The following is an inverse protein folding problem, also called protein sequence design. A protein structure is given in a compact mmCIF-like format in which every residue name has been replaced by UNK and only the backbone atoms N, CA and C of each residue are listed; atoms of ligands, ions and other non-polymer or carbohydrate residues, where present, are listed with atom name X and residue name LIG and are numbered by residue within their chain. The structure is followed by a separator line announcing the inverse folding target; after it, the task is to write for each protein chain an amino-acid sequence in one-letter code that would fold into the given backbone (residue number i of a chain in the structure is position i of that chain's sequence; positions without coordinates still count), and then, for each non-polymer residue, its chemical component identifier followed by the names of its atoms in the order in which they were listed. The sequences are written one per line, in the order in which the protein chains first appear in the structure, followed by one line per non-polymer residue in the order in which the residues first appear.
data_IF_510258478215
#
_entry.id   IF_510258478215
#
_cell.length_a   1.000
_cell.length_b   1.000
_cell.length_c   1.000
_cell.angle_alpha   90.00
_cell.angle_beta   90.00
_cell.angle_gamma   90.00
#
_symmetry.space_group_name_H-M   'P 1'
#
loop_
_entity.id
_entity.type
_entity.pdbx_description
1 polymer ?
#
# COMPACT_ATOMS: atom_id res chain seq x y z
N UNK A 1 0.78 2.59 24.32
CA UNK A 1 -0.11 2.88 23.77
C UNK A 1 -0.54 2.30 22.22
N UNK A 2 -1.43 1.28 21.87
CA UNK A 2 -1.39 1.11 20.61
C UNK A 2 -1.77 2.12 19.75
N UNK A 3 -0.72 2.14 18.47
CA UNK A 3 -0.77 3.57 17.31
C UNK A 3 -1.96 3.43 16.80
N UNK A 4 -2.13 4.54 16.08
CA UNK A 4 -3.55 4.28 15.15
C UNK A 4 -3.53 4.30 14.03
N UNK A 5 -2.14 4.39 13.30
CA UNK A 5 -1.66 4.23 11.89
C UNK A 5 -0.48 3.30 11.98
N UNK A 6 -0.30 2.57 11.50
CA UNK A 6 1.06 1.86 11.03
C UNK A 6 1.14 2.14 9.53
N UNK A 7 2.78 3.11 9.26
CA UNK A 7 3.40 3.33 7.91
C UNK A 7 4.07 2.45 7.25
N UNK A 8 3.56 1.66 6.19
CA UNK A 8 4.04 0.39 5.85
C UNK A 8 5.10 0.63 4.70
N UNK A 9 6.61 0.14 4.74
CA UNK A 9 7.55 0.73 3.77
C UNK A 9 8.42 -0.50 3.02
N UNK A 10 7.77 -1.03 1.95
CA UNK A 10 8.35 -2.17 1.31
C UNK A 10 9.93 -1.56 0.82
N UNK A 11 10.62 -2.14 1.08
CA UNK A 11 12.05 -1.48 1.11
C UNK A 11 13.01 -2.29 0.22
N UNK A 12 13.82 -2.05 -0.87
CA UNK A 12 15.21 -3.24 -1.44
C UNK A 12 15.84 -1.88 -1.78
N UNK A 13 17.06 -1.96 -1.44
CA UNK A 13 18.49 -1.02 -1.32
C UNK A 13 18.37 0.25 -1.79
N UNK A 14 17.50 1.06 -0.68
CA UNK A 14 16.81 2.08 -1.15
C UNK A 14 18.22 3.09 0.09
N UNK A 15 19.21 2.55 0.99
CA UNK A 15 20.11 3.72 1.03
C UNK A 15 20.16 5.00 0.56
N UNK A 16 20.40 5.88 1.82
CA UNK A 16 20.01 7.23 1.06
C UNK A 16 18.41 7.86 0.58
N UNK A 17 17.71 6.86 0.44
CA UNK A 17 16.12 7.40 -0.09
C UNK A 17 15.21 7.16 1.67
N UNK A 18 15.90 6.29 2.30
CA UNK A 18 14.95 6.06 3.33
C UNK A 18 15.26 6.89 4.78
N UNK A 19 16.40 7.72 5.07
CA UNK A 19 16.26 8.37 6.04
C UNK A 19 15.22 10.07 5.25
N UNK A 20 15.68 10.35 3.99
CA UNK A 20 14.36 11.68 4.09
C UNK A 20 12.90 11.34 4.01
N UNK A 21 12.78 9.83 3.35
CA UNK A 21 11.30 9.44 3.66
C UNK A 21 10.66 9.34 5.54
N UNK A 22 11.88 8.48 6.18
CA UNK A 22 11.48 8.87 7.91
C UNK A 22 11.28 10.09 8.43
N UNK A 23 12.10 10.99 7.86
CA UNK A 23 12.32 12.42 8.07
C UNK A 23 10.65 13.23 8.02
N UNK A 24 10.45 12.97 6.80
CA UNK A 24 8.96 13.57 6.35
C UNK A 24 7.76 12.57 6.59
N UNK A 25 7.80 11.44 6.92
CA UNK A 25 6.96 10.93 7.58
C UNK A 25 6.57 11.38 9.09
N UNK A 26 7.13 11.41 9.61
CA UNK A 26 7.65 11.79 11.43
C UNK A 26 7.29 13.23 11.17
N UNK A 27 7.51 14.20 10.18
CA UNK A 27 7.22 15.63 10.03
C UNK A 27 5.95 15.29 9.91
N UNK A 28 4.78 14.87 9.09
CA UNK A 28 3.59 15.05 8.89
C UNK A 28 3.02 13.96 9.58
N UNK A 29 3.14 13.46 10.31
CA UNK A 29 2.32 12.74 11.23
C UNK A 29 2.64 13.24 12.46
N UNK A 30 3.44 13.02 13.25
CA UNK A 30 3.66 13.41 14.56
C UNK A 30 2.48 14.02 15.69
N UNK A 31 2.39 15.72 14.47
CA UNK A 31 1.09 16.12 15.62
C UNK A 31 -0.18 15.67 15.11
N UNK A 32 -0.35 14.82 14.05
CA UNK A 32 -1.73 14.32 14.01
C UNK A 32 -2.03 13.60 14.37
N UNK A 33 -1.12 12.09 14.68
CA UNK A 33 -2.16 10.68 15.13
C UNK A 33 -0.96 9.88 15.91
N UNK A 34 -1.16 9.01 16.71
CA UNK A 34 -0.06 8.07 16.82
C UNK A 34 -0.27 6.67 15.53
N UNK A 35 1.48 7.37 15.63
CA UNK A 35 1.51 6.44 14.35
C UNK A 35 3.55 5.19 14.66
N UNK A 36 3.38 4.16 14.22
CA UNK A 36 4.69 3.51 13.89
C UNK A 36 4.64 3.48 12.64
N UNK A 37 6.35 3.55 12.31
CA UNK A 37 6.62 2.86 11.18
C UNK A 37 7.18 1.56 11.00
N UNK A 38 6.66 0.55 10.10
CA UNK A 38 7.14 -0.90 9.87
C UNK A 38 7.64 -1.05 8.42
N UNK A 39 9.16 -0.94 8.44
CA UNK A 39 9.78 -1.00 7.03
C UNK A 39 10.17 -3.08 6.95
N UNK A 40 9.98 -3.26 5.82
CA UNK A 40 10.54 -4.54 5.76
C UNK A 40 11.20 -4.47 4.61
N UNK A 41 12.81 -4.45 4.78
CA UNK A 41 14.05 -4.55 4.35
C UNK A 41 13.94 -6.19 3.20
N UNK A 42 13.50 -6.19 2.12
CA UNK A 42 13.54 -7.15 1.54
C UNK A 42 14.25 -7.81 0.89
N UNK A 43 15.79 -8.21 1.65
CA UNK A 43 16.96 -8.71 1.22
C UNK A 43 17.93 -7.39 0.63
N UNK A 44 17.99 -6.34 1.28
CA UNK A 44 18.89 -5.51 0.81
C UNK A 44 20.67 -6.10 1.14
N UNK A 45 21.41 -4.94 0.02
CA UNK A 45 22.85 -5.75 0.02
C UNK A 45 22.97 -4.53 0.77
N UNK A 46 22.65 -3.57 0.78
CA UNK A 46 23.45 -2.16 1.67
C UNK A 46 22.70 -1.33 2.79
N UNK A 47 22.51 -0.62 3.28
CA UNK A 47 22.91 -0.16 4.43
C UNK A 47 21.11 0.38 4.94
N UNK A 48 20.14 0.19 3.73
CA UNK A 48 18.65 0.72 4.11
C UNK A 48 18.20 0.15 5.55
N UNK A 49 18.06 -0.93 5.85
CA UNK A 49 17.68 -1.28 7.40
C UNK A 49 18.36 -0.47 8.30
N UNK A 50 19.60 -0.40 8.52
CA UNK A 50 20.49 0.68 9.67
C UNK A 50 20.38 2.38 9.19
N UNK A 51 20.36 2.37 7.79
CA UNK A 51 19.84 4.20 8.26
C UNK A 51 18.15 4.29 8.59
N UNK A 52 17.76 3.53 8.52
CA UNK A 52 15.97 3.58 9.03
C UNK A 52 16.31 3.56 10.29
N UNK A 53 16.78 2.56 11.08
CA UNK A 53 16.93 2.48 12.95
C UNK A 53 17.47 3.72 13.15
N UNK A 54 18.80 4.06 12.64
CA UNK A 54 19.71 5.61 13.20
C UNK A 54 18.91 6.73 12.57
N UNK A 55 17.97 6.93 11.47
CA UNK A 55 17.09 7.95 11.62
C UNK A 55 15.88 7.56 12.68
N UNK A 56 15.51 6.47 13.35
CA UNK A 56 14.18 6.36 13.76
C UNK A 56 14.39 7.04 15.31
N UNK A 57 15.80 6.30 15.87
CA UNK A 57 16.47 6.84 17.09
C UNK A 57 16.38 8.56 17.02
N UNK A 58 17.08 8.64 16.34
CA UNK A 58 17.62 10.30 16.50
C UNK A 58 16.31 11.13 16.05
N UNK A 59 14.93 10.95 15.52
CA UNK A 59 13.83 11.24 15.88
C UNK A 59 13.15 10.70 17.09
N UNK A 60 13.40 9.76 17.92
CA UNK A 60 12.66 9.11 18.85
C UNK A 60 10.94 8.83 18.47
N UNK A 61 10.84 8.05 16.64
CA UNK A 61 10.04 7.82 16.47
C UNK A 61 10.10 6.52 16.32
N UNK A 62 8.72 5.37 16.58
CA UNK A 62 8.39 4.24 17.32
C UNK A 62 8.66 3.41 15.55
N UNK A 63 9.28 2.93 15.41
CA UNK A 63 10.13 1.63 14.11
C UNK A 63 10.18 0.21 14.42
N UNK A 64 9.96 -0.62 13.45
CA UNK A 64 10.07 -1.93 13.37
C UNK A 64 10.68 -1.92 12.15
N UNK A 65 11.87 -3.09 11.47
CA UNK A 65 12.56 -3.44 10.93
C UNK A 65 12.70 -4.71 10.75
N UNK A 66 11.68 -5.01 10.35
CA UNK A 66 11.68 -6.73 9.37
C UNK A 66 12.27 -6.74 8.06
N UNK A 67 13.15 -8.16 8.30
CA UNK A 67 14.47 -8.42 7.05
C UNK A 67 13.91 -10.01 6.64
N UNK A 68 13.89 -9.63 5.19
CA UNK A 68 13.87 -11.24 4.55
C UNK A 68 15.02 -11.54 4.15
N UNK A 69 15.75 -12.56 4.14
CA UNK A 69 16.87 -13.51 3.82
C UNK A 69 17.46 -12.74 2.45
N UNK A 70 16.55 -12.54 1.90
CA UNK A 70 16.30 -12.52 0.01
C UNK A 70 15.38 -11.85 -0.22
N UNK A 71 15.63 -11.51 -1.48
CA UNK A 71 14.51 -10.85 -2.37
C UNK A 71 12.99 -11.59 -2.30
N UNK A 72 11.96 -11.30 -1.89
CA UNK A 72 10.79 -12.23 -2.07
C UNK A 72 9.68 -11.06 -2.80
N UNK A 73 9.44 -10.08 -2.81
CA UNK A 73 9.36 -8.90 -3.93
C UNK A 73 8.29 -8.32 -2.89
N UNK A 74 7.74 -7.07 -3.28
CA UNK A 74 6.93 -6.05 -3.10
C UNK A 74 5.65 -6.54 -1.97
N UNK A 75 4.80 -7.12 -2.67
CA UNK A 75 3.97 -7.77 -2.28
C UNK A 75 3.63 -8.69 -1.28
N UNK A 76 5.13 -9.43 -1.10
CA UNK A 76 5.45 -10.16 0.04
C UNK A 76 5.89 -9.62 1.49
N UNK A 77 7.03 -8.29 1.04
CA UNK A 77 7.57 -7.10 1.78
C UNK A 77 5.79 -6.35 2.58
N UNK A 78 5.01 -5.89 1.94
CA UNK A 78 4.05 -5.17 2.48
C UNK A 78 3.23 -6.04 3.24
N UNK A 79 2.90 -7.72 2.84
CA UNK A 79 2.29 -8.48 3.30
C UNK A 79 2.84 -8.68 4.94
N UNK A 80 4.28 -9.08 5.23
CA UNK A 80 4.96 -9.25 5.99
C UNK A 80 4.99 -7.93 7.04
N UNK A 81 4.78 -6.89 6.64
CA UNK A 81 5.03 -5.46 7.32
C UNK A 81 3.78 -5.15 8.09
N UNK A 82 2.19 -5.72 7.56
CA UNK A 82 1.12 -5.60 7.77
C UNK A 82 0.57 -6.53 9.00
N UNK A 83 1.03 -7.79 8.59
CA UNK A 83 1.15 -8.86 10.09
C UNK A 83 1.69 -8.64 11.43
N UNK A 84 3.49 -7.65 11.07
CA UNK A 84 3.89 -7.15 12.51
C UNK A 84 3.35 -5.94 12.43
N UNK A 85 2.25 -5.06 12.13
CA UNK A 85 1.91 -3.67 12.63
C UNK A 85 0.79 -3.75 13.36
N UNK A 86 0.63 -2.90 14.38
CA UNK A 86 -0.01 -2.78 15.93
C UNK A 86 -1.26 -1.94 15.16
N UNK A 87 -0.98 -0.60 14.09
CA UNK A 87 -1.95 0.05 13.68
C UNK A 87 -3.11 -0.06 13.45
N UNK A 88 -4.57 0.49 13.76
CA UNK A 88 -5.69 0.53 13.45
C UNK A 88 -5.76 0.31 11.54
N UNK A 89 -5.10 1.03 11.24
CA UNK A 89 -5.00 1.79 10.20
C UNK A 89 -3.70 1.69 9.52
N UNK A 90 -3.79 0.97 8.38
CA UNK A 90 -2.39 0.96 7.33
C UNK A 90 -2.32 2.00 6.69
N UNK A 91 -1.16 3.10 6.40
CA UNK A 91 -1.22 3.64 5.11
C UNK A 91 0.01 2.93 4.18
N UNK A 92 0.17 2.55 2.99
CA UNK A 92 1.35 2.05 2.34
C UNK A 92 2.20 3.12 1.51
N UNK A 93 3.57 3.16 1.36
CA UNK A 93 4.13 4.00 0.82
C UNK A 93 5.40 3.07 -0.03
N UNK A 94 5.68 3.72 -0.89
CA UNK A 94 6.94 3.25 -1.63
C UNK A 94 8.39 3.50 -1.00
N UNK A 95 9.42 2.90 -0.59
CA UNK A 95 10.46 3.63 -0.17
C UNK A 95 11.14 4.51 -1.09
N UNK A 96 11.36 4.60 -2.37
CA UNK A 96 12.00 5.23 -2.87
C UNK A 96 11.59 6.81 -3.19
N UNK A 97 10.29 7.16 -2.08
CA UNK A 97 10.47 9.17 -1.63
C UNK A 97 9.49 9.49 -2.61
N UNK A 98 8.89 8.92 -3.75
CA UNK A 98 7.83 9.16 -5.13
C UNK A 98 6.65 9.60 -4.19
N UNK A 99 6.10 9.02 -3.18
CA UNK A 99 5.19 9.25 -2.35
C UNK A 99 4.87 10.71 -1.43
N UNK A 100 3.79 11.55 -1.31
CA UNK A 100 4.09 12.45 -0.34
C UNK A 100 3.45 12.12 0.88
N UNK A 101 4.12 11.95 1.86
CA UNK A 101 3.74 11.78 3.07
C UNK A 101 2.66 12.65 3.89
N UNK A 102 2.65 13.65 3.27
CA UNK A 102 1.57 14.82 4.10
C UNK A 102 0.34 14.45 3.52
N UNK A 103 0.26 13.95 2.45
CA UNK A 103 -0.99 13.19 1.89
C UNK A 103 -1.94 12.24 2.78
N UNK A 104 -1.24 11.27 4.02
CA UNK A 104 -1.33 10.30 4.55
C UNK A 104 -2.73 10.82 5.28
N UNK A 105 -2.23 11.90 6.20
CA UNK A 105 -3.01 12.57 7.32
C UNK A 105 -4.49 12.79 6.50
N UNK A 106 -4.69 13.52 4.89
CA UNK A 106 -5.99 13.60 4.80
C UNK A 106 -6.40 12.69 4.33
N UNK A 107 -6.00 11.37 3.98
CA UNK A 107 -6.00 10.11 3.81
C UNK A 107 -6.96 9.38 4.53
N UNK A 108 -6.04 9.34 5.82
CA UNK A 108 -6.28 9.07 7.23
C UNK A 108 -7.69 9.43 7.94
N UNK A 109 -7.72 10.64 7.70
CA UNK A 109 -9.31 11.08 7.97
C UNK A 109 -10.20 10.93 7.24
N UNK A 110 -9.85 10.69 5.74
CA UNK A 110 -10.91 10.36 4.80
C UNK A 110 -11.44 8.69 5.19
N UNK A 111 -10.48 8.21 5.50
CA UNK A 111 -10.58 6.54 5.79
C UNK A 111 -11.51 6.29 7.45
N UNK A 112 -11.37 7.49 8.29
CA UNK A 112 -12.28 7.41 9.31
C UNK A 112 -13.79 7.70 9.24
N UNK A 113 -14.30 8.19 8.25
CA UNK A 113 -15.21 9.01 8.21
C UNK A 113 -16.09 8.05 7.34
N UNK A 114 -15.63 6.79 6.84
CA UNK A 114 -16.58 6.10 6.31
C UNK A 114 -16.96 5.12 6.59
N UNK A 115 -18.56 5.20 7.21
CA UNK A 115 -18.79 3.91 7.94
C UNK A 115 -18.94 2.30 7.59
N UNK A 116 -17.95 2.64 6.31
CA UNK A 116 -17.77 0.48 6.00
C UNK A 116 -16.76 0.57 6.49
N UNK A 117 -16.27 -0.92 7.47
CA UNK A 117 -15.51 -1.64 7.58
C UNK A 117 -14.28 -1.73 7.05
N UNK A 118 -15.36 -1.87 5.74
CA UNK A 118 -13.64 -2.11 4.74
C UNK A 118 -13.29 -1.24 3.64
N UNK A 119 -13.19 0.06 4.41
CA UNK A 119 -13.20 1.36 3.33
C UNK A 119 -11.46 1.05 2.57
N UNK A 120 -10.99 1.57 1.77
CA UNK A 120 -9.80 1.95 1.45
C UNK A 120 -9.59 3.32 0.61
N UNK A 121 -9.00 3.88 1.23
CA UNK A 121 -8.48 5.50 0.71
C UNK A 121 -7.53 5.17 -0.79
N UNK A 122 -7.62 5.30 -1.64
CA UNK A 122 -6.42 5.14 -3.28
C UNK A 122 -6.36 6.13 -3.14
N UNK A 123 -4.92 6.46 -3.31
CA UNK A 123 -4.25 7.60 -3.61
C UNK A 123 -4.48 7.33 -5.27
N UNK A 124 -4.56 8.94 -6.17
CA UNK A 124 -4.45 9.01 -7.57
C UNK A 124 -3.64 10.29 -7.74
N UNK A 125 -2.52 10.17 -8.67
CA UNK A 125 -1.50 10.71 -9.21
C UNK A 125 -1.91 11.65 -10.20
N UNK A 126 -2.41 13.07 -10.04
CA UNK A 126 -3.06 13.42 -11.02
C UNK A 126 -2.15 14.29 -12.19
N UNK A 127 -0.60 14.42 -11.13
CA UNK A 127 0.32 15.26 -12.64
C UNK A 127 1.16 13.99 -12.58
N UNK A 128 1.39 12.83 -13.23
CA UNK A 128 2.40 12.60 -13.67
C UNK A 128 3.46 12.98 -14.89
N UNK A 129 4.60 12.57 -14.53
CA UNK A 129 5.36 13.54 -15.63
C UNK A 129 5.92 12.30 -16.72
N UNK A 130 5.32 10.88 -16.72
CA UNK A 130 5.69 10.16 -17.75
C UNK A 130 5.85 10.73 -19.37
N UNK A 131 6.42 9.80 -19.95
CA UNK A 131 6.23 10.39 -21.38
C UNK A 131 5.44 10.09 -22.37
N UNK A 132 4.63 10.65 -22.71
CA UNK A 132 3.34 10.77 -24.35
C UNK A 132 2.81 9.36 -23.88
N UNK A 133 4.04 8.30 -24.21
CA UNK A 133 3.86 6.83 -24.70
C UNK A 133 3.36 6.25 -23.54
N UNK A 134 4.45 6.26 -22.41
CA UNK A 134 3.96 5.55 -21.06
C UNK A 134 2.87 5.81 -20.42
N UNK A 135 2.12 7.05 -20.74
CA UNK A 135 1.10 7.43 -20.45
C UNK A 135 0.10 6.75 -20.57
N UNK A 136 0.19 6.50 -22.27
CA UNK A 136 -0.80 5.94 -22.85
C UNK A 136 -1.57 4.62 -22.68
N UNK A 137 -0.10 4.16 -22.94
CA UNK A 137 0.34 2.47 -22.11
C UNK A 137 -0.24 2.29 -21.22
N UNK A 138 -0.34 3.32 -19.85
CA UNK A 138 -1.12 3.03 -18.30
C UNK A 138 -1.99 3.40 -18.44
N UNK A 139 -3.31 4.53 -19.28
CA UNK A 139 -4.32 4.36 -19.62
C UNK A 139 -5.33 3.26 -20.39
N UNK A 140 -4.69 2.95 -21.11
CA UNK A 140 -5.09 1.58 -21.89
C UNK A 140 -5.18 0.28 -20.69
N UNK A 141 -3.88 -0.19 -20.06
CA UNK A 141 -4.01 -0.85 -19.32
C UNK A 141 -4.81 -0.85 -18.26
N UNK A 142 -4.87 0.73 -17.64
CA UNK A 142 -6.08 1.06 -16.67
C UNK A 142 -7.28 0.58 -16.85
N UNK A 143 -7.58 1.01 -17.90
CA UNK A 143 -8.82 0.93 -18.24
C UNK A 143 -9.30 -0.59 -18.90
N UNK A 144 -8.60 -1.47 -19.03
CA UNK A 144 -8.83 -2.95 -19.97
C UNK A 144 -8.91 -3.52 -18.10
N UNK A 145 -7.95 -2.97 -17.24
CA UNK A 145 -8.18 -3.47 -15.54
C UNK A 145 -9.46 -3.09 -15.42
N UNK A 146 -9.98 -1.55 -15.30
CA UNK A 146 -11.46 -1.54 -14.70
C UNK A 146 -12.45 -2.22 -15.26
N UNK A 147 -12.49 -2.16 -17.23
CA UNK A 147 -13.26 -3.13 -17.65
C UNK A 147 -13.93 -4.64 -16.67
N UNK A 148 -12.72 -5.13 -16.36
CA UNK A 148 -12.72 -6.48 -15.65
C UNK A 148 -12.87 -6.62 -13.97
N UNK A 149 -12.17 -5.14 -13.71
CA UNK A 149 -12.49 -5.38 -12.23
C UNK A 149 -13.14 -4.63 -11.65
N UNK A 150 -13.88 -3.50 -12.21
CA UNK A 150 -15.13 -2.33 -11.75
C UNK A 150 -14.58 -2.11 -10.17
N UNK A 151 -13.18 -2.05 -10.63
CA UNK A 151 -12.99 -1.15 -8.90
C UNK A 151 -13.14 0.04 -8.84
N UNK A 152 -13.06 0.89 -9.72
CA UNK A 152 -13.31 2.56 -9.46
C UNK A 152 -12.12 3.08 -9.38
N UNK A 153 -10.98 2.73 -9.61
CA UNK A 153 -9.82 3.20 -9.35
C UNK A 153 -9.13 3.35 -10.49
N UNK A 154 -8.68 4.93 -11.12
CA UNK A 154 -8.41 5.23 -11.84
C UNK A 154 -6.42 5.27 -12.28
N UNK A 155 -5.76 4.81 -10.88
CA UNK A 155 -4.43 4.89 -11.29
C UNK A 155 -4.35 3.42 -10.18
N UNK A 156 -4.19 2.32 -10.43
CA UNK A 156 -3.70 1.24 -9.47
C UNK A 156 -2.51 1.13 -9.40
N UNK A 157 -1.28 2.02 -10.04
CA UNK A 157 0.06 1.76 -9.71
C UNK A 157 0.72 3.19 -8.92
N UNK A 158 -0.48 3.54 -8.09
CA UNK A 158 -0.08 4.22 -6.91
C UNK A 158 0.17 3.61 -5.73
N UNK A 159 1.38 3.74 -5.34
CA UNK A 159 1.72 2.57 -4.09
C UNK A 159 0.97 3.61 -2.67
N UNK A 160 0.74 4.83 -2.91
CA UNK A 160 0.12 5.23 -1.30
C UNK A 160 -1.48 5.46 -1.42
N UNK A 161 -1.94 4.35 -0.39
CA UNK A 161 -2.93 4.34 0.29
C UNK A 161 -3.30 3.87 1.16
N UNK A 162 -4.17 4.16 2.22
CA UNK A 162 -5.17 3.97 3.40
C UNK A 162 -6.21 3.17 3.67
N UNK A 163 -6.06 1.97 4.48
CA UNK A 163 -7.22 1.27 4.76
C UNK A 163 -7.06 0.34 6.12
N UNK A 164 -8.15 -0.13 6.90
CA UNK A 164 -7.90 -0.64 7.95
C UNK A 164 -7.08 -2.24 7.87
N UNK A 165 -6.33 -2.24 8.80
CA UNK A 165 -5.40 -3.46 8.92
C UNK A 165 -6.15 -4.87 8.91
N UNK A 166 -7.10 -5.17 9.61
CA UNK A 166 -8.49 -6.08 9.51
C UNK A 166 -8.86 -6.46 8.31
N UNK A 167 -8.94 -5.71 7.49
CA UNK A 167 -9.50 -5.60 6.06
C UNK A 167 -8.25 -6.51 5.52
N UNK A 168 -6.98 -5.75 5.44
CA UNK A 168 -6.37 -6.63 4.71
C UNK A 168 -5.55 -8.34 5.34
N UNK A 169 -6.02 -8.41 6.06
CA UNK A 169 -6.04 -9.47 6.95
C UNK A 169 -7.00 -10.97 6.34
N UNK A 170 -8.16 -10.04 5.83
CA UNK A 170 -9.22 -11.00 5.23
C UNK A 170 -9.04 -11.90 3.87
N UNK A 171 -7.46 -10.94 3.38
CA UNK A 171 -7.77 -10.85 2.06
C UNK A 171 -6.50 -12.07 1.30
N UNK A 172 -6.91 -12.65 0.43
CA UNK A 172 -5.96 -13.76 -0.15
C UNK A 172 -4.76 -13.02 -0.43
N UNK A 173 -3.67 -13.87 0.01
CA UNK A 173 -2.38 -13.54 0.06
C UNK A 173 -2.36 -14.47 -1.65
N UNK A 174 -1.19 -13.55 -2.53
CA UNK A 174 -0.84 -13.21 -3.54
C UNK A 174 0.09 -12.73 -4.45
N UNK A 175 1.37 -13.19 -5.08
CA UNK A 175 2.23 -12.11 -5.68
C UNK A 175 1.48 -10.84 -6.27
N UNK A 176 2.19 -10.03 -6.55
CA UNK A 176 1.47 -8.72 -7.29
C UNK A 176 -0.09 -8.34 -6.42
N UNK A 177 -0.49 -8.60 -5.28
CA UNK A 177 -1.59 -8.45 -4.63
C UNK A 177 -1.63 -6.83 -3.84
N UNK A 178 -0.74 -6.34 -3.74
CA UNK A 178 -0.30 -4.78 -3.65
C UNK A 178 -0.98 -4.03 -4.58
N UNK A 179 -1.09 -4.52 -6.04
CA UNK A 179 -1.94 -3.72 -7.25
C UNK A 179 -3.47 -3.75 -7.01
N UNK A 180 -3.65 -4.92 -6.78
CA UNK A 180 -5.58 -5.24 -6.71
C UNK A 180 -6.01 -5.09 -5.52
N UNK A 181 -5.46 -4.55 -4.57
CA UNK A 181 -6.41 -4.27 -2.92
C UNK A 181 -7.51 -3.24 -3.17
N UNK A 182 -7.14 -2.34 -4.21
CA UNK A 182 -9.19 -2.10 -4.20
C UNK A 182 -9.99 -2.78 -4.78
N UNK A 183 -9.40 -3.79 -5.60
CA UNK A 183 -10.64 -4.63 -6.53
C UNK A 183 -10.73 -5.82 -5.31
N UNK A 184 -9.84 -6.02 -4.60
CA UNK A 184 -9.63 -7.14 -3.88
C UNK A 184 -11.07 -6.87 -2.27
N UNK A 185 -10.67 -5.99 -1.94
CA UNK A 185 -11.34 -4.97 -1.02
C UNK A 185 -12.51 -4.68 -1.58
N UNK A 186 -13.27 -4.72 -2.34
CA UNK A 186 -14.41 -3.95 -3.14
C UNK A 186 -14.99 -5.65 -3.39
N UNK A 187 -14.46 -6.55 -3.49
CA UNK A 187 -15.16 -8.15 -3.45
C UNK A 187 -15.43 -8.00 -2.18
N UNK A 188 -15.14 -7.85 -1.01
CA UNK A 188 -15.89 -7.99 0.12
C UNK A 188 -17.17 -7.12 0.69
N UNK A 189 -17.80 -6.28 -0.27
CA UNK A 189 -18.46 -5.05 -0.40
C UNK A 189 -17.72 -3.81 0.37
N UNK A 190 -16.13 -3.63 0.43
CA UNK A 190 -15.74 -2.45 1.16
C UNK A 190 -16.18 -1.83 -0.19
N UNK A 191 -15.76 -0.26 0.42
CA UNK A 191 -15.68 1.34 0.00
C UNK A 191 -14.70 1.96 -0.65
N UNK A 192 -14.70 1.87 -1.55
CA UNK A 192 -13.60 2.77 -2.05
C UNK A 192 -12.86 4.14 -2.37
N UNK A 193 -12.70 4.83 -1.75
CA UNK A 193 -12.68 6.44 -1.70
C UNK A 193 -11.44 6.78 -2.54
N UNK A 194 -11.61 7.96 -3.55
CA UNK A 194 -10.24 8.11 -4.18
C UNK A 194 -9.33 9.52 -3.80
N UNK A 195 -8.32 9.60 -3.56
CA UNK A 195 -7.97 10.83 -2.93
C UNK A 195 -6.76 11.19 -4.32
N UNK A 196 -6.49 12.66 -4.72
CA UNK A 196 -6.10 12.99 -5.30
C UNK A 196 -4.48 13.14 -4.72
N UNK A 197 -3.21 12.76 -4.83
CA UNK A 197 -2.32 12.97 -4.47
C UNK A 197 -1.06 13.22 -5.40
N UNK A 198 -0.01 14.03 -4.34
CA UNK A 198 0.97 14.46 -4.51
C UNK A 198 2.36 13.68 -5.25
N UNK A 199 2.85 13.71 -6.42
CA UNK A 199 4.17 12.61 -6.98
C UNK A 199 4.82 13.47 -7.28
N UNK A 200 5.89 13.09 -6.44
CA UNK A 200 7.79 13.30 -6.80
C UNK A 200 8.46 12.66 -7.88
N UNK A 201 9.05 13.34 -7.94
CA UNK A 201 10.46 12.49 -9.01
C UNK A 201 11.08 11.59 -7.75
N UNK A 202 11.51 10.57 -8.41
CA UNK A 202 12.33 9.34 -7.55
C UNK A 202 13.64 10.40 -6.99
N UNK A 203 14.15 10.19 -5.55
CA UNK A 203 15.25 11.19 -5.65
C UNK A 203 16.56 10.20 -6.00
N UNK A 204 16.73 8.88 -5.93
CA UNK A 204 17.81 8.36 -6.33
C UNK A 204 17.23 6.94 -7.14
N UNK A 205 18.39 5.86 -7.70
CA UNK A 205 17.74 4.77 -7.87
C UNK A 205 17.86 4.74 -9.40
N UNK A 206 17.71 3.77 -9.93
CA UNK A 206 17.13 3.22 -11.81
C UNK A 206 15.99 1.46 -11.30
N UNK A 207 15.03 2.22 -12.26
CA UNK A 207 13.69 1.19 -12.05
C UNK A 207 14.55 -0.26 -12.96
N UNK A 208 14.31 -1.17 -11.91
CA UNK A 208 14.87 -2.40 -12.16
C UNK A 208 13.63 -3.38 -12.74
N UNK A 209 12.83 -2.68 -13.57
CA UNK A 209 12.18 -4.03 -13.57
C UNK A 209 11.99 -4.02 -15.57
N UNK A 210 11.77 -5.14 -15.92
CA UNK A 210 11.62 -5.36 -17.22
C UNK A 210 10.14 -5.45 -17.95
N UNK A 211 9.79 -4.35 -18.98
CA UNK A 211 8.88 -4.31 -18.75
C UNK A 211 7.56 -5.67 -19.75
N UNK A 212 7.86 -6.14 -20.61
CA UNK A 212 7.60 -7.51 -20.98
C UNK A 212 7.10 -8.33 -19.96
N UNK A 213 7.76 -8.87 -18.93
CA UNK A 213 7.51 -9.74 -17.84
C UNK A 213 6.40 -9.05 -17.11
N UNK A 214 6.16 -8.34 -16.95
CA UNK A 214 4.95 -7.14 -15.96
C UNK A 214 3.50 -7.03 -16.48
N UNK A 215 3.91 -7.22 -18.22
CA UNK A 215 2.80 -7.02 -18.83
C UNK A 215 2.20 -8.82 -18.67
N UNK A 216 3.04 -9.62 -18.68
CA UNK A 216 2.54 -11.10 -18.92
C UNK A 216 1.54 -11.43 -17.73
N UNK A 217 2.57 -11.21 -16.61
CA UNK A 217 2.17 -11.41 -15.08
C UNK A 217 1.07 -10.63 -14.75
N UNK A 218 0.71 -9.54 -14.97
CA UNK A 218 -0.43 -8.23 -14.70
C UNK A 218 -1.43 -8.93 -15.65
N UNK A 219 -1.26 -9.48 -16.68
CA UNK A 219 -2.37 -10.39 -17.07
C UNK A 219 -3.15 -11.43 -16.32
N UNK A 220 -2.07 -12.54 -16.21
CA UNK A 220 -2.66 -13.95 -15.55
C UNK A 220 -2.97 -13.45 -14.26
N UNK A 221 -2.34 -12.59 -12.82
CA UNK A 221 -2.63 -12.05 -12.26
C UNK A 221 -4.38 -11.40 -12.00
N UNK A 222 -5.03 -10.33 -13.06
CA UNK A 222 -5.76 -10.23 -13.86
C UNK A 222 -6.97 -10.92 -13.63
N UNK A 223 -6.89 -12.13 -14.71
CA UNK A 223 -7.82 -13.54 -14.77
C UNK A 223 -8.04 -14.08 -13.30
N UNK A 224 -6.84 -14.31 -12.53
CA UNK A 224 -6.76 -14.80 -10.79
C UNK A 224 -8.05 -13.89 -10.07
N UNK A 225 -7.74 -12.46 -10.26
CA UNK A 225 -8.83 -11.40 -9.72
C UNK A 225 -10.31 -11.34 -10.14
N UNK A 226 -10.55 -11.77 -11.69
CA UNK A 226 -11.44 -12.00 -11.78
C UNK A 226 -12.02 -13.63 -11.31
N UNK A 227 -11.24 -14.27 -10.97
CA UNK A 227 -12.27 -15.40 -10.77
C UNK A 227 -12.53 -15.19 -9.22
N UNK A 228 -11.21 -15.21 -8.54
CA UNK A 228 -11.44 -14.64 -6.88
C UNK A 228 -13.01 -14.31 -6.73
N UNK A 229 -13.28 -13.13 -8.09
CA UNK A 229 -14.24 -11.78 -7.36
C UNK A 229 -15.62 -13.18 -7.74
N UNK A 230 -15.42 -13.58 -8.61
CA UNK A 230 -16.60 -14.79 -9.11
C UNK A 230 -16.70 -16.01 -8.08
N UNK A 231 -16.25 -16.24 -7.53
CA UNK A 231 -15.66 -17.24 -6.31
C UNK A 231 -16.45 -16.89 -4.86
N UNK A 232 -16.52 -15.16 -4.24
CA UNK A 232 -17.03 -15.01 -3.36
C UNK A 232 -18.38 -15.26 -3.16
N UNK A 233 -18.90 -15.95 -1.56
CA UNK A 233 -19.95 -15.65 -1.20
C UNK A 233 -19.54 -14.91 0.39
N UNK A 234 -20.77 -14.28 0.72
CA UNK A 234 -20.62 -13.78 1.47
C UNK A 234 -22.07 -14.04 2.42
N UNK A 235 -21.90 -14.55 3.93
CA UNK A 235 -23.27 -15.35 4.58
C UNK A 235 -23.51 -14.38 5.20
N UNK A 236 -25.20 -13.92 5.36
CA UNK A 236 -25.59 -13.10 6.16
C UNK A 236 -25.97 -14.09 7.34
N UNK A 237 -25.68 -13.96 8.76
CA UNK A 237 -25.08 -14.90 9.77
C UNK A 237 -26.63 -13.83 10.71
N UNK A 238 -27.76 -14.76 11.08
CA UNK A 238 -28.51 -14.12 11.96
C UNK A 238 -28.41 -14.95 13.43
N UNK A 239 -27.82 -14.21 14.14
CA UNK A 239 -27.56 -15.04 15.35
C UNK A 239 -29.05 -14.84 16.73
N UNK A 240 -29.25 -16.67 16.87
CA UNK A 240 -30.86 -16.38 17.60
C UNK A 240 -30.12 -16.66 18.69
N UNK A 241 -30.09 -16.35 19.87
CA UNK A 241 -30.00 -16.01 21.10
C UNK A 241 -31.28 -16.86 21.58
N UNK A 242 -31.04 -18.26 22.44
CA UNK A 242 -32.24 -18.85 23.25
C UNK A 242 -32.16 -18.32 24.50
N UNK A 243 -32.21 -17.30 25.19
CA UNK A 243 -32.30 -16.78 26.49
C UNK A 243 -33.62 -17.72 27.44
N UNK A 244 -32.92 -18.72 28.16
CA UNK A 244 -32.95 -19.45 29.23
C UNK A 244 -32.90 -18.88 30.35
#
# INVERSE_FOLDING_TARGET
MKPSLSVVLPAKNEQGNIRPLIEEIFSALNQHTTFEIVLTDDGSDDQTGQEAIDTAKRLGCQLKVLRHPYSCGQSTAVHTAIRHADGEYIATLDADGQNDPADVVAMLEKAKQVRNPHVCVAGYRNKRKDTPWVRTQSKIANRVRQFFLDDGVPDSGCGLKVFRRETFLLLPYFDHMHRFLPALIRRMNGEIVIHPVNHRDRGAGVSKYNVWNRLWVGIVDLFGVMWLRRRTRWPVVEVTHNDQ
#
